data_IF_178374401964
#
_entry.id   IF_178374401964
#
_cell.length_a   1.000
_cell.length_b   1.000
_cell.length_c   1.000
_cell.angle_alpha   90.00
_cell.angle_beta   90.00
_cell.angle_gamma   90.00
#
_symmetry.space_group_name_H-M   'P 1'
#
loop_
_entity.id
_entity.type
_entity.pdbx_description
1 polymer ?
#
# COMPACT_ATOMS: atom_id res chain seq x y z
N UNK A 1 26.14 56.47 3.54
CA UNK A 1 24.59 56.84 3.25
C UNK A 1 24.10 56.54 2.45
N UNK A 2 22.95 55.51 2.39
CA UNK A 2 21.72 55.33 1.85
C UNK A 2 21.15 54.93 2.58
N UNK A 3 19.47 55.94 2.32
CA UNK A 3 18.25 55.49 2.78
C UNK A 3 17.39 54.37 2.75
N UNK A 4 16.91 53.15 3.41
CA UNK A 4 15.89 52.44 3.28
C UNK A 4 14.71 52.96 2.97
N UNK A 5 13.97 53.04 2.18
CA UNK A 5 12.65 53.23 2.30
C UNK A 5 11.50 52.01 2.10
N UNK A 6 11.02 51.76 3.48
CA UNK A 6 10.13 50.48 3.84
C UNK A 6 8.48 50.92 3.17
N UNK A 7 8.09 50.38 2.54
CA UNK A 7 6.77 50.80 2.05
C UNK A 7 5.45 50.05 2.98
N UNK A 8 4.84 50.90 3.43
CA UNK A 8 3.87 50.07 4.32
C UNK A 8 2.86 49.38 3.35
N UNK A 9 1.95 48.66 3.38
CA UNK A 9 1.14 48.13 2.77
C UNK A 9 0.00 47.90 3.97
N UNK A 10 -1.36 48.12 3.71
CA UNK A 10 -2.12 48.51 4.70
C UNK A 10 -3.00 46.47 4.59
N UNK A 11 -3.85 45.77 5.18
CA UNK A 11 -4.34 45.19 5.54
C UNK A 11 -5.77 45.11 4.97
N UNK A 12 -6.34 44.04 3.76
CA UNK A 12 -7.27 44.13 3.26
C UNK A 12 -8.97 43.36 4.15
N UNK A 13 -9.61 44.28 4.80
CA UNK A 13 -11.10 43.90 5.13
C UNK A 13 -11.85 42.55 4.77
N UNK A 14 -12.54 41.96 5.42
CA UNK A 14 -13.10 40.57 4.98
C UNK A 14 -14.43 41.35 4.43
N UNK A 15 -15.03 40.85 3.10
CA UNK A 15 -16.09 40.95 2.86
C UNK A 15 -17.40 39.91 3.19
N UNK A 16 -18.31 40.38 4.31
CA UNK A 16 -19.05 39.23 4.37
C UNK A 16 -20.23 39.02 3.43
N UNK A 17 -20.71 38.25 2.66
CA UNK A 17 -21.66 37.85 1.87
C UNK A 17 -22.75 37.40 2.97
N UNK A 18 -24.07 37.68 2.88
CA UNK A 18 -25.29 37.12 3.27
C UNK A 18 -25.98 36.66 2.32
N UNK A 19 -25.63 34.98 2.60
CA UNK A 19 -26.52 33.59 1.38
C UNK A 19 -27.52 33.75 2.16
N UNK A 20 -29.02 34.43 1.69
CA UNK A 20 -30.62 33.51 2.22
C UNK A 20 -30.73 32.52 1.83
N UNK A 21 -30.97 31.49 2.66
CA UNK A 21 -31.54 29.71 2.54
C UNK A 21 -33.21 29.86 2.80
N UNK A 22 -33.06 29.36 1.42
CA UNK A 22 -34.48 28.97 0.92
C UNK A 22 -35.02 27.48 1.13
N UNK A 23 -35.50 27.26 2.27
CA UNK A 23 -35.89 25.72 2.58
C UNK A 23 -37.03 25.19 1.75
N UNK A 24 -37.05 24.01 0.91
CA UNK A 24 -37.94 23.30 0.52
C UNK A 24 -38.60 22.04 1.40
N UNK A 25 -39.35 21.58 1.11
CA UNK A 25 -40.28 20.41 2.15
C UNK A 25 -39.80 19.06 1.99
N UNK A 26 -39.88 17.85 2.55
CA UNK A 26 -39.55 16.40 2.67
C UNK A 26 -40.42 16.34 2.07
N UNK A 27 -40.86 15.28 1.01
CA UNK A 27 -41.49 14.28 0.87
C UNK A 27 -41.19 12.43 1.15
N UNK A 28 -41.99 12.17 2.20
CA UNK A 28 -41.86 10.85 2.54
C UNK A 28 -41.88 9.64 1.53
N UNK A 29 -41.15 8.40 1.20
CA UNK A 29 -41.47 7.54 0.45
C UNK A 29 -42.09 6.65 1.50
N UNK A 30 -42.99 6.06 0.99
CA UNK A 30 -44.34 4.88 1.39
C UNK A 30 -43.16 3.41 1.54
N UNK A 31 -44.00 2.96 2.87
CA UNK A 31 -43.46 1.18 2.94
C UNK A 31 -44.32 0.36 1.96
N UNK A 32 -43.74 -0.13 1.61
CA UNK A 32 -44.02 -1.44 0.90
C UNK A 32 -43.51 -2.58 1.56
N UNK A 33 -44.16 -3.97 1.94
CA UNK A 33 -43.86 -4.97 2.91
C UNK A 33 -43.84 -6.28 1.18
N UNK A 34 -42.87 -6.88 1.26
CA UNK A 34 -43.27 -7.74 0.66
C UNK A 34 -43.06 -9.64 1.46
N UNK A 35 -43.60 -10.33 0.79
CA UNK A 35 -44.23 -11.62 1.43
C UNK A 35 -43.16 -12.62 1.52
N UNK A 36 -42.89 -13.69 2.44
CA UNK A 36 -42.51 -14.52 2.95
C UNK A 36 -42.77 -15.85 2.01
N UNK A 37 -42.11 -16.81 1.03
CA UNK A 37 -42.08 -17.81 0.81
C UNK A 37 -40.98 -19.08 1.39
N UNK A 38 -41.82 -19.97 2.27
CA UNK A 38 -40.57 -20.97 3.10
C UNK A 38 -40.92 -21.74 2.15
N UNK A 39 -39.89 -22.80 1.80
CA UNK A 39 -39.79 -24.63 1.83
C UNK A 39 -39.04 -24.93 1.03
N UNK A 40 -38.36 -26.00 1.46
CA UNK A 40 -37.39 -26.76 0.89
C UNK A 40 -36.56 -27.67 1.60
N UNK A 41 -36.62 -28.58 2.26
CA UNK A 41 -35.68 -29.59 3.09
C UNK A 41 -35.36 -30.42 2.07
N UNK A 42 -34.42 -31.02 2.12
CA UNK A 42 -34.32 -32.75 1.15
C UNK A 42 -32.85 -33.34 2.14
N UNK A 43 -32.64 -33.82 2.95
CA UNK A 43 -31.66 -34.79 3.35
C UNK A 43 -31.41 -35.82 2.23
N UNK A 44 -30.11 -36.23 2.39
CA UNK A 44 -29.67 -37.86 1.56
C UNK A 44 -28.10 -37.86 2.55
N UNK A 45 -28.72 -39.23 3.16
CA UNK A 45 -27.11 -39.24 4.11
C UNK A 45 -26.75 -40.46 2.85
N UNK A 46 -25.45 -40.45 3.38
CA UNK A 46 -24.72 -41.87 2.85
C UNK A 46 -23.40 -41.74 3.75
N UNK A 47 -23.59 -42.95 4.39
CA UNK A 47 -22.07 -43.13 5.03
C UNK A 47 -21.31 -44.34 4.57
N UNK A 48 -20.22 -44.42 4.83
CA UNK A 48 -18.84 -45.57 4.30
C UNK A 48 -17.81 -44.93 5.19
N UNK A 49 -17.29 -45.80 6.30
CA UNK A 49 -16.60 -45.86 7.22
C UNK A 49 -15.49 -47.08 6.50
N UNK A 50 -14.14 -46.35 6.60
CA UNK A 50 -12.71 -47.54 6.47
C UNK A 50 -11.86 -47.06 7.38
N UNK A 51 -11.81 -47.85 8.25
CA UNK A 51 -10.58 -47.88 9.27
C UNK A 51 -9.54 -48.25 9.13
N UNK A 52 -8.01 -47.69 9.00
CA UNK A 52 -7.38 -48.23 9.32
C UNK A 52 -5.89 -48.33 9.71
N UNK A 53 -5.85 -48.46 11.08
CA UNK A 53 -5.30 -48.38 12.27
C UNK A 53 -3.45 -48.50 11.98
N UNK A 54 -3.27 -47.25 11.96
CA UNK A 54 -1.33 -47.77 12.25
C UNK A 54 -1.06 -47.08 13.13
N UNK A 55 -0.03 -47.80 14.39
CA UNK A 55 0.63 -47.15 15.31
C UNK A 55 1.83 -47.03 14.29
N UNK A 56 2.39 -45.90 14.95
CA UNK A 56 3.69 -45.43 14.77
C UNK A 56 4.43 -44.40 15.78
N UNK A 57 4.56 -44.82 17.09
CA UNK A 57 5.80 -44.03 17.84
C UNK A 57 6.11 -42.42 17.65
N UNK A 58 6.11 -41.73 18.96
CA UNK A 58 6.74 -40.42 19.04
C UNK A 58 8.01 -39.89 18.38
N UNK A 59 8.36 -39.29 17.70
CA UNK A 59 9.56 -38.75 16.63
C UNK A 59 9.98 -37.02 17.45
N UNK A 60 10.91 -36.55 18.39
CA UNK A 60 11.31 -35.75 18.80
C UNK A 60 11.38 -34.36 18.26
N UNK A 61 11.25 -33.32 18.04
CA UNK A 61 11.98 -32.16 18.07
C UNK A 61 12.28 -32.31 16.41
N UNK A 62 11.35 -31.57 15.66
CA UNK A 62 11.84 -30.84 14.13
C UNK A 62 11.76 -29.46 14.23
N UNK A 63 12.79 -28.74 13.97
CA UNK A 63 12.46 -27.40 13.26
C UNK A 63 11.68 -27.25 12.14
N UNK A 64 10.32 -26.02 12.46
CA UNK A 64 9.41 -26.13 11.21
C UNK A 64 10.03 -24.78 10.41
N UNK A 65 11.55 -25.66 9.41
CA UNK A 65 11.84 -24.97 8.17
C UNK A 65 10.84 -24.38 7.20
N UNK A 66 10.19 -23.10 7.44
CA UNK A 66 8.92 -22.96 6.47
C UNK A 66 9.54 -23.26 4.64
N UNK A 67 8.83 -24.52 4.71
CA UNK A 67 9.10 -24.84 2.93
C UNK A 67 8.93 -23.79 2.31
N UNK A 68 9.69 -22.66 1.25
CA UNK A 68 9.40 -22.66 0.36
C UNK A 68 8.77 -22.86 -0.26
N UNK A 69 7.11 -22.64 -1.19
CA UNK A 69 6.65 -23.22 -2.07
C UNK A 69 7.77 -22.97 -3.71
N UNK A 70 7.79 -24.42 -4.41
CA UNK A 70 9.18 -23.92 -5.31
C UNK A 70 7.89 -22.16 -6.25
N UNK A 71 9.02 -21.80 -6.33
CA UNK A 71 8.35 -20.89 -7.15
C UNK A 71 8.81 -21.39 -9.03
N UNK A 72 7.12 -21.50 -9.03
CA UNK A 72 6.56 -21.77 -10.63
C UNK A 72 7.10 -20.71 -11.43
N UNK A 73 7.55 -20.92 -12.23
CA UNK A 73 8.13 -20.27 -13.62
C UNK A 73 7.07 -19.12 -14.14
N UNK A 74 6.95 -18.13 -13.52
CA UNK A 74 5.58 -17.26 -14.45
C UNK A 74 6.10 -16.85 -15.64
N UNK A 75 5.35 -17.38 -16.61
CA UNK A 75 5.65 -16.96 -18.02
C UNK A 75 4.89 -15.54 -18.22
N UNK A 76 5.51 -14.88 -17.16
CA UNK A 76 5.01 -13.30 -16.82
C UNK A 76 6.06 -12.49 -17.60
N UNK A 77 5.80 -11.10 -18.02
CA UNK A 77 6.54 -9.92 -18.30
C UNK A 77 8.04 -10.31 -17.52
N UNK A 78 9.25 -9.84 -17.94
CA UNK A 78 10.45 -9.99 -17.47
C UNK A 78 10.09 -8.82 -16.15
N UNK A 79 10.33 -9.13 -15.19
CA UNK A 79 11.08 -7.66 -14.01
C UNK A 79 12.53 -7.27 -14.56
N UNK A 80 12.99 -5.83 -14.94
CA UNK A 80 14.37 -5.49 -14.95
C UNK A 80 14.21 -4.52 -14.18
N UNK A 81 13.24 -3.32 -14.54
CA UNK A 81 13.00 -2.11 -13.79
C UNK A 81 12.10 -2.11 -12.70
N UNK A 82 11.90 -1.36 -11.24
CA UNK A 82 11.15 -1.18 -10.80
C UNK A 82 10.87 0.24 -9.94
N UNK A 83 10.18 0.96 -10.10
CA UNK A 83 9.72 2.33 -9.50
C UNK A 83 8.88 2.00 -8.13
N UNK A 84 9.63 2.52 -7.23
CA UNK A 84 8.77 2.43 -5.84
C UNK A 84 8.18 3.85 -5.70
N UNK A 85 6.88 3.86 -4.81
CA UNK A 85 6.32 4.83 -4.60
C UNK A 85 5.40 4.83 -3.11
N UNK A 86 5.19 6.04 -2.26
CA UNK A 86 4.82 5.55 -1.07
C UNK A 86 4.98 7.01 -0.34
N UNK A 87 4.66 6.89 1.19
CA UNK A 87 4.70 8.16 2.07
C UNK A 87 5.95 7.89 2.77
N UNK A 88 6.21 8.05 4.17
CA UNK A 88 7.57 7.81 4.88
C UNK A 88 7.58 6.54 5.20
N UNK A 89 6.47 5.28 5.18
CA UNK A 89 6.31 4.10 5.67
C UNK A 89 7.09 3.73 4.51
N UNK A 90 6.72 3.69 2.61
CA UNK A 90 7.59 3.12 1.89
C UNK A 90 9.14 3.83 1.47
N UNK A 91 9.38 5.17 2.27
CA UNK A 91 10.50 5.79 2.45
C UNK A 91 11.63 4.75 2.89
N UNK A 92 10.52 4.15 4.44
CA UNK A 92 11.64 3.57 5.48
C UNK A 92 11.93 1.94 4.93
N UNK A 93 10.93 1.58 3.90
CA UNK A 93 10.94 -0.15 3.70
C UNK A 93 12.30 0.66 2.04
N UNK A 94 12.65 1.41 1.50
CA UNK A 94 13.55 1.20 0.05
C UNK A 94 14.87 1.12 0.08
N UNK A 95 15.36 1.25 1.64
CA UNK A 95 16.32 0.94 1.06
C UNK A 95 16.95 -0.86 1.29
N UNK A 96 15.52 -1.54 1.84
CA UNK A 96 15.56 -3.02 2.12
C UNK A 96 15.27 -3.24 0.89
N UNK A 97 14.26 -2.98 0.16
CA UNK A 97 13.72 -3.35 -1.29
C UNK A 97 14.50 -2.70 -2.37
N UNK A 98 15.27 -1.76 -2.26
CA UNK A 98 16.64 -1.51 -3.28
C UNK A 98 17.57 -2.56 -3.39
N UNK A 99 17.84 -3.01 -1.79
CA UNK A 99 19.12 -4.20 -1.44
C UNK A 99 18.56 -5.38 -2.32
N UNK A 100 17.47 -5.82 -1.76
CA UNK A 100 16.94 -7.84 -2.81
C UNK A 100 16.35 -7.35 -4.27
N UNK A 101 15.89 -5.96 -4.66
CA UNK A 101 15.97 -5.98 -6.14
C UNK A 101 17.03 -5.95 -6.77
N UNK A 102 18.27 -5.16 -6.39
CA UNK A 102 19.55 -5.80 -6.96
C UNK A 102 20.10 -6.83 -6.70
N UNK A 103 20.16 -7.18 -5.45
CA UNK A 103 20.55 -8.89 -5.77
C UNK A 103 19.71 -9.69 -6.33
N UNK A 104 18.39 -9.55 -7.09
CA UNK A 104 18.07 -10.70 -8.03
C UNK A 104 17.89 -9.77 -9.43
N UNK A 105 18.94 -9.17 -9.56
CA UNK A 105 19.16 -8.45 -10.82
C UNK A 105 18.35 -7.35 -11.12
N UNK A 106 17.11 -6.93 -10.41
CA UNK A 106 16.53 -5.68 -10.54
C UNK A 106 16.70 -4.51 -10.41
N UNK A 107 16.89 -3.56 -11.65
CA UNK A 107 17.17 -2.54 -11.07
C UNK A 107 15.95 -1.45 -10.17
N UNK A 108 16.60 -0.86 -9.32
CA UNK A 108 15.72 -0.20 -8.42
C UNK A 108 15.59 1.43 -8.30
N UNK A 109 14.23 2.24 -8.02
CA UNK A 109 14.43 3.45 -7.97
C UNK A 109 13.25 4.26 -6.86
N UNK A 110 13.10 4.29 -5.79
CA UNK A 110 12.56 4.90 -5.02
C UNK A 110 12.24 6.57 -5.40
N UNK A 111 10.92 7.00 -5.67
CA UNK A 111 10.07 8.63 -5.20
C UNK A 111 9.34 8.43 -3.91
N UNK A 112 9.43 7.29 -3.13
CA UNK A 112 8.67 7.80 -1.88
C UNK A 112 8.85 8.82 -0.95
N UNK A 113 8.22 9.46 -0.35
CA UNK A 113 8.79 11.12 0.07
C UNK A 113 8.13 11.19 1.47
N UNK A 114 8.55 11.40 2.82
CA UNK A 114 8.08 11.52 4.09
C UNK A 114 7.33 12.77 3.80
N UNK A 115 6.45 12.96 4.38
CA UNK A 115 5.56 13.67 4.85
C UNK A 115 4.56 14.05 3.72
N UNK A 116 4.25 12.86 2.38
CA UNK A 116 3.80 13.49 1.43
C UNK A 116 3.26 11.95 0.20
N UNK A 117 3.95 11.66 -0.50
CA UNK A 117 3.65 10.81 -1.74
C UNK A 117 2.19 9.64 -1.92
N UNK A 118 1.21 10.55 -1.43
CA UNK A 118 -0.28 10.36 -1.93
C UNK A 118 0.01 10.40 -3.36
N UNK A 119 -1.27 9.43 -4.15
CA UNK A 119 -1.44 9.92 -5.61
C UNK A 119 -3.22 10.42 -5.19
N UNK A 120 -3.90 10.10 -4.16
CA UNK A 120 -4.86 10.43 -3.76
C UNK A 120 -5.52 12.11 -3.44
N UNK A 121 -6.47 12.37 -4.37
CA UNK A 121 -7.10 13.90 -4.64
C UNK A 121 -8.26 14.29 -3.87
N UNK A 122 -7.83 14.17 -2.58
CA UNK A 122 -8.59 14.21 -1.69
C UNK A 122 -9.07 16.12 -1.49
N UNK A 123 -9.56 16.34 -0.71
CA UNK A 123 -9.73 17.41 0.39
C UNK A 123 -8.38 18.16 1.43
N UNK A 124 -8.57 19.12 1.19
CA UNK A 124 -6.94 20.31 1.94
C UNK A 124 -6.03 19.33 1.44
N UNK A 125 -4.75 19.18 2.16
CA UNK A 125 -3.24 19.61 1.73
C UNK A 125 -2.82 18.10 0.65
N UNK A 126 -3.89 17.15 0.22
CA UNK A 126 -4.03 15.79 0.05
C UNK A 126 -3.54 15.58 -1.62
N UNK A 127 -4.64 16.91 -2.01
CA UNK A 127 -4.72 17.49 -3.44
C UNK A 127 -3.23 17.70 -3.43
N UNK A 128 -2.66 18.69 -3.17
CA UNK A 128 -1.00 19.36 -3.29
C UNK A 128 -0.54 18.19 -3.69
N UNK A 129 -0.44 17.41 -2.32
CA UNK A 129 0.32 16.22 -2.68
C UNK A 129 0.51 15.24 -3.44
N UNK A 130 -1.20 15.21 -3.99
CA UNK A 130 -0.79 14.37 -5.29
C UNK A 130 -0.56 14.65 -6.17
N UNK A 131 -0.70 15.99 -6.24
CA UNK A 131 -0.16 17.19 -7.87
C UNK A 131 1.25 16.76 -7.58
N UNK A 132 1.92 17.03 -6.97
CA UNK A 132 3.64 16.77 -6.80
C UNK A 132 3.82 15.09 -6.81
N UNK A 133 3.43 14.20 -6.34
CA UNK A 133 3.28 13.01 -6.62
C UNK A 133 3.52 12.59 -8.23
N UNK A 134 2.01 12.83 -8.77
CA UNK A 134 1.88 12.62 -10.27
C UNK A 134 3.46 13.32 -11.10
N UNK A 135 3.46 14.66 -10.63
CA UNK A 135 4.61 15.47 -11.19
C UNK A 135 6.41 14.69 -10.94
N UNK A 136 6.16 14.23 -9.94
CA UNK A 136 7.60 13.39 -9.77
C UNK A 136 7.68 11.45 -10.39
N UNK A 137 6.37 11.70 -10.40
CA UNK A 137 6.03 10.39 -10.88
C UNK A 137 6.74 10.26 -12.88
N UNK A 138 6.00 11.41 -13.33
CA UNK A 138 6.45 11.28 -14.64
C UNK A 138 7.38 11.85 -14.87
N UNK A 139 8.53 12.54 -14.01
CA UNK A 139 9.91 12.59 -13.98
C UNK A 139 10.54 11.33 -13.99
N UNK A 140 10.26 10.72 -12.88
CA UNK A 140 10.86 9.10 -12.78
C UNK A 140 10.99 8.19 -14.11
N UNK A 141 9.69 8.43 -14.52
CA UNK A 141 9.43 7.48 -15.95
C UNK A 141 9.99 7.87 -16.57
N UNK A 142 10.11 9.46 -17.12
CA UNK A 142 10.67 9.89 -18.06
C UNK A 142 11.99 9.43 -18.46
N UNK A 143 12.56 9.17 -17.11
CA UNK A 143 14.29 9.03 -17.47
C UNK A 143 14.43 7.73 -16.66
N UNK A 144 13.87 6.80 -15.97
CA UNK A 144 14.00 5.57 -15.97
C UNK A 144 13.61 4.41 -16.75
N UNK A 145 12.43 4.76 -16.82
CA UNK A 145 11.40 3.53 -18.21
C UNK A 145 11.16 2.48 -17.32
N UNK A 146 10.61 2.22 -16.19
CA UNK A 146 10.15 0.91 -15.03
C UNK A 146 9.45 0.16 -16.12
N UNK A 147 9.84 -1.38 -16.00
CA UNK A 147 8.46 -2.04 -16.31
C UNK A 147 7.17 -2.39 -15.58
N UNK A 148 7.55 -1.73 -14.15
CA UNK A 148 6.96 -2.44 -12.98
C UNK A 148 6.58 -0.55 -12.34
N UNK A 149 6.02 -0.10 -11.73
CA UNK A 149 5.37 1.12 -10.98
C UNK A 149 4.92 0.38 -9.91
N UNK A 150 5.17 0.18 -8.55
CA UNK A 150 5.10 -0.28 -7.07
C UNK A 150 4.46 1.02 -6.56
N UNK A 151 3.36 1.09 -6.02
CA UNK A 151 2.71 1.79 -4.98
C UNK A 151 2.57 1.48 -3.63
N UNK A 152 2.80 1.67 -2.83
CA UNK A 152 2.39 1.45 -1.11
C UNK A 152 1.00 2.52 -1.00
N UNK A 153 -0.14 2.40 -0.73
CA UNK A 153 -1.25 2.97 -0.11
C UNK A 153 -0.45 3.62 0.87
N UNK A 154 -1.04 5.08 1.38
CA UNK A 154 -0.31 5.69 1.78
C UNK A 154 -1.25 5.80 3.09
N UNK A 155 -0.53 6.54 4.01
CA UNK A 155 -1.35 6.76 5.26
C UNK A 155 -1.65 8.51 5.24
N UNK A 156 -1.62 9.10 3.67
CA UNK A 156 -1.87 10.50 3.28
C UNK A 156 -3.17 10.21 2.16
N UNK A 157 -3.78 8.58 1.98
CA UNK A 157 -4.93 8.61 1.28
C UNK A 157 -6.05 8.95 1.24
N UNK A 158 -6.25 10.41 2.00
CA UNK A 158 -7.47 10.99 2.70
C UNK A 158 -8.41 11.53 1.61
N UNK A 159 -9.83 10.86 1.69
CA UNK A 159 -10.50 11.05 0.62
C UNK A 159 -11.89 10.35 0.26
N UNK A 160 -12.69 10.79 0.18
CA UNK A 160 -13.80 9.65 0.09
C UNK A 160 -13.57 8.35 -0.99
N UNK A 161 -14.13 7.11 -0.77
CA UNK A 161 -13.95 5.67 -1.58
C UNK A 161 -14.06 6.28 -3.76
N UNK A 162 -14.71 7.19 -3.54
CA UNK A 162 -14.63 7.39 -5.14
C UNK A 162 -13.58 8.46 -5.30
N UNK A 163 -13.02 9.21 -4.49
CA UNK A 163 -11.61 9.67 -4.89
C UNK A 163 -10.36 9.24 -4.68
N UNK A 164 -10.36 8.14 -3.61
CA UNK A 164 -9.94 6.85 -4.07
C UNK A 164 -9.33 6.12 -5.30
N UNK A 165 -10.86 5.68 -5.18
CA UNK A 165 -10.89 4.46 -6.39
C UNK A 165 -10.29 5.78 -7.53
N UNK A 166 -11.28 6.82 -8.31
CA UNK A 166 -10.28 7.70 -9.22
C UNK A 166 -8.63 7.69 -9.21
N UNK A 167 -8.46 8.10 -7.98
CA UNK A 167 -6.73 8.87 -7.86
C UNK A 167 -6.01 7.17 -8.19
N UNK A 168 -6.85 5.84 -7.67
CA UNK A 168 -5.86 5.11 -8.53
C UNK A 168 -6.21 4.38 -9.65
N UNK A 169 -7.14 4.95 -10.24
CA UNK A 169 -7.73 4.23 -11.60
C UNK A 169 -6.91 5.25 -12.20
N UNK A 170 -6.35 6.43 -11.97
CA UNK A 170 -5.42 7.24 -13.01
C UNK A 170 -4.15 7.27 -12.52
N UNK A 171 -3.81 6.71 -11.70
CA UNK A 171 -2.59 6.04 -11.54
C UNK A 171 -1.93 4.59 -12.23
N UNK A 172 -3.43 4.03 -12.77
CA UNK A 172 -3.45 2.72 -13.48
C UNK A 172 -2.98 3.59 -14.80
N UNK A 173 -3.65 4.57 -15.51
CA UNK A 173 -3.49 5.01 -16.30
C UNK A 173 -2.62 5.45 -17.20
N UNK A 174 -1.90 6.03 -15.97
CA UNK A 174 -0.36 6.83 -15.74
C UNK A 174 0.98 5.77 -15.76
N UNK A 175 0.17 4.57 -15.43
CA UNK A 175 1.33 3.61 -15.27
C UNK A 175 1.33 2.78 -17.19
N UNK A 176 -0.04 2.40 -17.47
CA UNK A 176 0.08 2.22 -18.73
C UNK A 176 0.60 2.74 -19.71
N UNK A 177 0.29 4.02 -19.69
CA UNK A 177 1.04 4.95 -20.75
C UNK A 177 2.20 5.30 -20.71
N UNK A 178 2.89 4.99 -19.34
CA UNK A 178 4.60 4.61 -19.25
C UNK A 178 5.07 2.95 -19.90
N UNK A 179 3.59 2.57 -20.28
CA UNK A 179 4.39 1.26 -20.74
C UNK A 179 4.63 0.30 -19.44
N UNK A 180 4.18 0.43 -18.57
CA UNK A 180 4.42 -0.19 -17.01
C UNK A 180 2.82 -1.25 -16.25
N UNK A 181 3.27 -2.08 -15.89
CA UNK A 181 2.28 -2.39 -14.80
C UNK A 181 2.33 -1.47 -13.68
N UNK A 182 1.07 -1.81 -12.86
CA UNK A 182 0.92 -1.51 -11.75
C UNK A 182 0.47 -2.47 -10.60
N UNK A 183 1.87 -2.08 -9.40
CA UNK A 183 1.30 -2.72 -8.48
C UNK A 183 1.05 -2.01 -7.29
N UNK A 184 -0.20 -2.13 -6.86
CA UNK A 184 -1.00 -1.85 -5.68
C UNK A 184 -0.49 -2.43 -4.40
N UNK A 185 -0.38 -2.19 -2.89
CA UNK A 185 0.09 -2.47 -2.20
C UNK A 185 -0.19 -2.12 -0.63
N UNK A 186 -0.96 -2.42 0.13
CA UNK A 186 -1.58 -1.99 0.94
C UNK A 186 -0.67 -1.70 2.15
N UNK A 187 -0.74 -0.30 3.20
CA UNK A 187 -0.19 -0.28 3.89
C UNK A 187 -0.01 -1.14 4.85
N UNK A 188 1.42 -1.56 5.59
CA UNK A 188 1.50 -2.29 6.92
C UNK A 188 0.43 -1.48 8.03
N UNK A 189 -0.11 -2.66 9.11
CA UNK A 189 -1.05 -1.61 10.28
C UNK A 189 -0.17 -0.78 11.26
N UNK A 190 -0.60 0.57 10.87
CA UNK A 190 -0.04 1.53 11.82
C UNK A 190 -0.47 1.74 12.93
N UNK A 191 -0.29 2.66 13.78
CA UNK A 191 -0.93 3.49 14.99
C UNK A 191 -1.50 4.54 14.27
N UNK A 192 -2.91 4.33 14.46
CA UNK A 192 -3.90 5.67 14.27
C UNK A 192 -3.53 6.87 15.83
N UNK A 193 -3.06 7.80 15.48
CA UNK A 193 -2.74 8.46 16.56
C UNK A 193 -3.17 10.23 16.39
N UNK A 194 -3.41 11.02 16.62
CA UNK A 194 -4.26 12.73 16.91
C UNK A 194 -4.10 13.22 15.61
N UNK A 195 -2.83 12.45 15.13
CA UNK A 195 -2.78 13.41 13.34
C UNK A 195 -4.08 12.86 12.36
N UNK A 196 -4.00 11.78 12.24
CA UNK A 196 -4.91 10.96 11.64
C UNK A 196 -6.53 11.04 12.34
N UNK A 197 -6.60 12.16 12.92
CA UNK A 197 -8.20 12.12 13.62
C UNK A 197 -8.86 12.16 12.46
N UNK A 198 -10.11 12.34 12.03
CA UNK A 198 -10.95 12.39 11.19
C UNK A 198 -10.47 12.15 10.02
N UNK A 199 -9.45 11.21 9.76
CA UNK A 199 -9.24 9.99 9.05
C UNK A 199 -9.58 8.97 8.77
N UNK A 200 -9.74 8.15 9.67
CA UNK A 200 -9.81 7.14 9.98
C UNK A 200 -10.30 6.13 8.90
N UNK A 201 -11.42 6.72 8.13
CA UNK A 201 -12.69 6.26 7.99
C UNK A 201 -12.22 6.02 6.58
N UNK A 202 -11.31 7.37 5.93
CA UNK A 202 -10.60 7.10 4.25
C UNK A 202 -9.06 6.25 4.57
N UNK A 203 -8.36 6.08 5.58
CA UNK A 203 -7.45 5.46 6.21
C UNK A 203 -7.64 3.60 5.80
N UNK A 204 -9.09 3.37 6.58
CA UNK A 204 -9.93 2.02 6.43
C UNK A 204 -10.36 1.69 5.08
N UNK A 205 -10.37 2.91 4.53
CA UNK A 205 -11.17 2.37 3.16
C UNK A 205 -10.21 2.44 1.65
N UNK A 206 -9.12 3.09 1.93
CA UNK A 206 -8.30 3.11 0.82
C UNK A 206 -7.85 1.73 0.59
N UNK A 207 -7.37 0.99 1.23
CA UNK A 207 -7.06 -0.67 0.37
C UNK A 207 -7.63 -0.90 0.30
N UNK A 208 -9.20 -0.78 0.33
CA UNK A 208 -10.39 -1.90 -0.78
C UNK A 208 -10.65 -0.97 -1.58
N UNK A 209 -10.76 0.45 -2.12
CA UNK A 209 -10.41 1.00 -2.93
C UNK A 209 -9.47 0.70 -3.66
N UNK A 210 -7.93 0.41 -3.62
CA UNK A 210 -6.78 -0.14 -3.91
C UNK A 210 -7.47 -1.47 -4.63
N UNK A 211 -7.78 -2.24 -3.91
CA UNK A 211 -7.91 -3.86 -4.32
C UNK A 211 -8.93 -4.00 -5.51
N UNK A 212 -10.28 -3.05 -5.63
CA UNK A 212 -11.33 -2.81 -6.35
C UNK A 212 -11.19 -2.15 -8.01
N UNK A 213 -10.03 -1.33 -7.73
CA UNK A 213 -8.91 -0.84 -9.11
C UNK A 213 -8.72 -1.68 -9.45
N UNK A 214 -7.60 -2.49 -8.76
CA UNK A 214 -6.84 -3.45 -9.25
C UNK A 214 -7.59 -4.90 -9.68
N UNK A 215 -9.07 -5.05 -9.27
CA UNK A 215 -9.61 -6.59 -9.82
C UNK A 215 -10.34 -6.04 -10.84
N UNK A 216 -10.97 -4.59 -11.23
CA UNK A 216 -11.44 -4.11 -12.42
C UNK A 216 -10.06 -4.08 -14.00
N UNK A 217 -9.09 -4.28 -13.34
CA UNK A 217 -8.25 -3.89 -14.70
C UNK A 217 -7.03 -4.93 -14.23
N UNK A 218 -7.51 -6.09 -13.77
CA UNK A 218 -6.24 -7.37 -13.68
C UNK A 218 -5.54 -7.97 -14.78
N UNK A 219 -5.69 -7.41 -16.12
CA UNK A 219 -4.48 -7.44 -16.95
C UNK A 219 -3.56 -6.89 -16.26
N UNK A 220 -3.50 -5.87 -15.92
CA UNK A 220 -2.03 -4.65 -15.80
C UNK A 220 -2.35 -4.04 -14.75
N UNK A 221 -3.23 -4.64 -13.59
CA UNK A 221 -3.00 -4.05 -12.28
C UNK A 221 -2.96 -5.13 -11.04
N UNK A 222 -2.04 -5.55 -10.08
CA UNK A 222 -2.08 -6.20 -9.23
C UNK A 222 -2.48 -5.42 -7.72
N UNK A 223 -2.86 -6.17 -6.82
CA UNK A 223 -3.28 -5.49 -5.56
C UNK A 223 -2.32 -6.77 -4.29
N UNK A 224 -1.27 -6.40 -3.54
CA UNK A 224 -1.05 -7.41 -2.64
C UNK A 224 -1.10 -6.64 -1.58
N UNK A 225 -2.21 -7.55 -0.50
CA UNK A 225 -2.51 -7.54 0.77
C UNK A 225 -1.28 -7.39 1.85
N UNK A 226 0.04 -6.88 2.57
CA UNK A 226 0.24 -6.51 3.35
C UNK A 226 -0.37 -7.12 4.54
N UNK A 227 -1.53 -7.15 5.14
CA UNK A 227 -1.80 -7.81 6.12
C UNK A 227 -1.48 -9.28 6.32
N UNK A 228 -1.09 -10.08 5.01
CA UNK A 228 -0.39 -11.44 5.16
C UNK A 228 0.82 -11.55 5.68
N UNK A 229 1.44 -10.43 5.72
CA UNK A 229 2.60 -10.46 6.38
C UNK A 229 2.66 -10.00 8.12
N UNK A 230 2.15 -8.81 8.06
CA UNK A 230 1.90 -8.16 9.18
C UNK A 230 0.88 -7.76 10.16
N UNK A 231 -0.17 -9.18 9.51
CA UNK A 231 -1.55 -9.02 10.46
C UNK A 231 -2.63 -7.55 10.32
N UNK A 232 -2.75 -7.28 11.20
CA UNK A 232 -3.57 -6.00 10.99
C UNK A 232 -3.94 -5.07 12.45
N UNK A 233 -3.46 -5.44 13.38
CA UNK A 233 -2.93 -5.06 14.92
C UNK A 233 -1.44 -4.58 14.52
N UNK A 234 -1.46 -3.43 14.86
CA UNK A 234 -0.34 -2.48 14.86
C UNK A 234 0.70 -2.26 15.98
N UNK A 235 0.18 -3.00 16.91
CA UNK A 235 0.62 -2.77 18.12
C UNK A 235 1.09 -4.43 18.51
N UNK A 236 0.76 -5.30 17.47
CA UNK A 236 1.21 -6.60 17.64
C UNK A 236 2.79 -7.00 17.14
N UNK A 237 3.66 -7.95 18.09
CA UNK A 237 4.92 -8.07 17.63
C UNK A 237 5.13 -8.12 15.75
N UNK A 238 4.01 -8.94 15.80
CA UNK A 238 4.30 -9.41 14.05
C UNK A 238 3.99 -8.19 13.02
N UNK A 239 3.56 -6.97 14.01
CA UNK A 239 3.82 -6.00 12.51
C UNK A 239 4.96 -5.22 12.64
N UNK A 240 6.07 -5.68 13.11
CA UNK A 240 7.40 -4.69 13.42
C UNK A 240 7.75 -3.69 12.94
N UNK A 241 6.90 -2.54 13.88
CA UNK A 241 6.97 -1.28 13.76
C UNK A 241 7.76 -0.77 15.08
N UNK A 242 8.55 0.44 14.42
CA UNK A 242 8.97 1.11 15.42
C UNK A 242 8.59 1.70 16.79
N UNK A 243 9.00 2.09 17.69
CA UNK A 243 8.70 2.76 18.84
C UNK A 243 7.74 3.75 18.57
N UNK A 244 7.47 4.28 17.66
CA UNK A 244 6.36 5.06 16.90
C UNK A 244 4.92 4.38 16.61
N UNK A 245 5.10 3.16 16.63
CA UNK A 245 4.15 2.47 16.33
C UNK A 245 3.41 2.96 14.52
N UNK A 246 4.31 3.24 13.58
CA UNK A 246 3.83 3.74 12.20
C UNK A 246 5.46 3.41 11.80
N UNK A 247 6.47 3.24 11.68
CA UNK A 247 7.40 3.03 10.47
C UNK A 247 8.00 1.77 10.68
N UNK A 248 9.15 0.84 9.97
CA UNK A 248 9.09 0.00 10.06
C UNK A 248 10.68 0.42 10.15
N UNK A 249 11.40 -0.31 11.37
CA UNK A 249 12.98 -0.42 11.02
C UNK A 249 13.68 -1.91 10.50
N UNK A 250 15.07 -1.59 10.19
CA UNK A 250 15.65 -2.54 9.39
C UNK A 250 14.90 -4.24 9.16
N UNK A 251 14.57 -4.57 10.28
CA UNK A 251 13.88 -5.69 10.63
C UNK A 251 12.55 -6.04 9.71
N UNK A 252 11.86 -5.31 10.15
CA UNK A 252 11.32 -4.63 9.62
C UNK A 252 10.78 -4.63 7.99
N UNK A 253 11.77 -3.74 7.57
CA UNK A 253 12.15 -3.28 6.31
C UNK A 253 12.66 -4.72 5.29
N UNK A 254 13.45 -5.26 6.05
CA UNK A 254 13.50 -6.51 5.53
C UNK A 254 12.62 -7.44 5.51
N UNK A 255 12.06 -7.53 6.55
CA UNK A 255 10.94 -8.81 6.35
C UNK A 255 10.06 -8.68 4.66
N UNK A 256 9.40 -7.17 4.69
CA UNK A 256 8.71 -6.87 3.60
C UNK A 256 9.27 -7.05 2.23
N UNK A 257 10.64 -6.68 2.15
CA UNK A 257 11.89 -6.95 1.15
C UNK A 257 11.14 -8.56 0.31
N UNK A 258 11.61 -9.20 1.59
CA UNK A 258 11.70 -10.70 1.28
C UNK A 258 10.60 -11.23 1.02
N UNK A 259 8.83 -10.67 1.57
CA UNK A 259 7.68 -10.93 1.32
C UNK A 259 7.14 -10.36 -0.13
N UNK A 260 7.62 -9.09 -0.31
CA UNK A 260 7.28 -8.44 -1.55
C UNK A 260 7.54 -9.30 -2.93
N UNK A 261 9.08 -9.23 -2.59
CA UNK A 261 10.09 -10.46 -3.56
C UNK A 261 9.32 -11.40 -4.28
N UNK A 262 8.77 -12.43 -3.01
CA UNK A 262 8.50 -13.54 -3.10
C UNK A 262 6.92 -13.33 -3.57
N UNK A 263 5.96 -12.17 -3.41
CA UNK A 263 4.81 -11.87 -4.19
C UNK A 263 4.87 -11.96 -5.68
N UNK A 264 6.01 -10.74 -5.79
CA UNK A 264 6.00 -10.24 -7.49
C UNK A 264 6.36 -11.55 -8.14
N UNK A 265 7.17 -12.78 -7.44
CA UNK A 265 8.09 -13.75 -8.69
C UNK A 265 6.43 -14.39 -8.75
N UNK A 266 5.47 -14.14 -8.38
CA UNK A 266 4.01 -14.76 -9.24
C UNK A 266 3.49 -14.31 -10.43
N UNK A 267 3.89 -13.38 -10.54
CA UNK A 267 3.44 -12.72 -11.80
C UNK A 267 3.99 -11.79 -13.00
N UNK A 268 5.91 -11.90 -12.29
CA UNK A 268 6.81 -11.41 -13.13
C UNK A 268 8.09 -12.73 -13.30
N UNK A 269 8.35 -12.87 -14.10
CA UNK A 269 9.62 -13.37 -14.45
C UNK A 269 10.97 -12.85 -14.06
N UNK A 270 11.15 -12.94 -12.62
CA UNK A 270 12.44 -12.92 -11.95
C UNK A 270 12.05 -13.66 -10.85
N UNK A 271 13.77 -14.31 -10.58
CA UNK A 271 14.01 -15.22 -9.63
C UNK A 271 14.43 -13.72 -8.36
N UNK A 272 13.26 -14.34 -6.71
CA UNK A 272 13.91 -13.35 -5.99
C UNK A 272 15.45 -13.81 -5.35
N UNK A 273 16.78 -12.76 -5.26
CA UNK A 273 17.57 -13.44 -4.23
C UNK A 273 16.86 -14.26 -2.85
N UNK A 274 17.92 -15.00 -2.63
CA UNK A 274 17.76 -15.43 -0.78
C UNK A 274 17.63 -14.25 -0.08
N UNK A 275 17.04 -14.18 0.93
CA UNK A 275 17.76 -12.87 2.02
C UNK A 275 18.93 -13.11 2.86
N UNK A 276 19.90 -14.20 2.97
CA UNK A 276 21.21 -14.24 3.19
C UNK A 276 21.98 -12.85 2.39
N UNK A 277 21.64 -13.03 1.31
CA UNK A 277 22.61 -12.54 0.14
C UNK A 277 22.38 -10.99 0.01
N UNK A 278 21.14 -10.32 0.90
CA UNK A 278 21.00 -9.10 0.80
C UNK A 278 20.48 -8.57 1.85
N UNK A 279 19.89 -9.11 3.43
CA UNK A 279 19.72 -8.79 4.09
C UNK A 279 20.52 -8.35 5.45
N UNK A 280 21.70 -8.53 4.84
CA UNK A 280 22.12 -7.56 5.58
C UNK A 280 23.50 -6.67 4.86
N UNK A 281 24.01 -5.23 5.07
CA UNK A 281 24.69 -4.80 4.19
C UNK A 281 24.65 -3.41 4.14
N UNK A 282 25.13 -2.85 3.53
CA UNK A 282 25.10 -1.18 3.84
C UNK A 282 24.23 -0.22 4.04
N UNK A 283 22.83 -1.22 3.41
CA UNK A 283 21.50 -0.06 3.35
C UNK A 283 21.12 -0.17 5.02
N UNK A 284 21.32 -0.99 5.99
CA UNK A 284 21.08 -1.10 6.84
C UNK A 284 21.84 -0.04 7.88
N UNK A 285 22.33 1.07 7.50
CA UNK A 285 23.39 2.38 7.82
C UNK A 285 22.18 3.62 7.39
N UNK A 286 21.05 3.48 6.53
CA UNK A 286 20.86 4.37 5.91
C UNK A 286 20.39 5.11 6.78
N UNK A 287 20.33 6.17 6.19
CA UNK A 287 19.69 7.44 7.65
C UNK A 287 18.85 7.50 7.61
N UNK A 288 17.46 6.98 7.01
CA UNK A 288 15.80 7.10 7.36
C UNK A 288 15.97 6.46 8.33
N UNK A 289 16.41 5.46 8.69
CA UNK A 289 16.84 4.33 10.23
C UNK A 289 17.73 5.48 11.22
N UNK A 290 18.26 5.96 11.03
CA UNK A 290 18.55 7.04 12.12
C UNK A 290 17.85 8.04 12.36
N UNK A 291 16.85 8.65 11.50
CA UNK A 291 15.60 10.07 11.32
C UNK A 291 14.50 9.31 12.49
N UNK A 292 14.38 7.75 12.27
CA UNK A 292 12.91 6.43 12.73
C UNK A 292 13.70 6.61 14.01
N UNK A 293 14.78 7.01 14.92
CA UNK A 293 15.39 6.39 16.32
C UNK A 293 14.94 4.63 16.14
N UNK A 294 15.82 3.82 14.90
CA UNK A 294 15.85 2.83 14.62
C UNK A 294 17.63 2.10 15.30
N UNK A 295 17.87 1.67 16.31
CA UNK A 295 19.18 1.70 16.92
C UNK A 295 19.11 0.57 18.21
#
# INVERSE_FOLDING_TARGET
>A
MHSTNSGNVPPLAPRTDHVTTSAAPARRPGRRRAPITALGAVLAAGATALALTGCGQPASGGDASAATPPAGKADGKKLSKMLWMGDSIAEAEAPALGAAMKASGVEFKSVASAGGGTVVKGDGPTGTFAESTFKDLAKAVGSFHPDVIAYQVTTYDWGTKAQQSDSYAQLAEAAKDAGAELVLVSAPPFKIDDFYKGHEAAVASAPKAAKEVADKNADRVRFLDASELWGTDSAAAKAQRSKDGIHSCQQGSAAFANWFGGRLSRYYAFTPAPADQWAKGSWTGDKVYGQLKCG
#
